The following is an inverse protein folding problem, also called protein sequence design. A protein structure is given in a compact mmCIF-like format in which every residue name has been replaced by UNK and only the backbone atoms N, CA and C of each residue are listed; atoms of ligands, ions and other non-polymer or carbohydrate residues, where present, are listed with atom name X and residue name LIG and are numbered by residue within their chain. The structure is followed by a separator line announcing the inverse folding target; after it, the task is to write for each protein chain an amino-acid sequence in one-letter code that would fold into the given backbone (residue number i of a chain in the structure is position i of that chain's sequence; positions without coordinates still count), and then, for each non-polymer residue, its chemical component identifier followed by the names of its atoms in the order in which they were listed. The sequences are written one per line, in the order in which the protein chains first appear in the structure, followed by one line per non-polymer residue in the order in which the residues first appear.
data_IF_089124054969
#
_entry.id   IF_089124054969
#
_cell.length_a   1.000
_cell.length_b   1.000
_cell.length_c   1.000
_cell.angle_alpha   90.00
_cell.angle_beta   90.00
_cell.angle_gamma   90.00
#
_symmetry.space_group_name_H-M   'P 1'
#
loop_
_entity.id
_entity.type
_entity.pdbx_description
1 polymer ?
#
# COMPACT_ATOMS: atom_id res chain seq x y z
N UNK A 1 -46.87 -49.77 52.52
CA UNK A 1 -46.75 -49.50 50.96
C UNK A 1 -47.14 -48.27 50.77
N UNK A 2 -46.63 -46.95 51.05
CA UNK A 2 -47.22 -45.61 51.32
C UNK A 2 -46.46 -44.42 51.36
N UNK A 3 -45.03 -44.35 51.71
CA UNK A 3 -44.28 -43.81 52.12
C UNK A 3 -43.14 -43.77 51.07
N UNK A 4 -43.15 -44.69 50.25
CA UNK A 4 -42.15 -44.54 49.13
C UNK A 4 -42.94 -43.30 47.61
N UNK A 5 -44.14 -43.32 47.63
CA UNK A 5 -44.56 -42.90 46.55
C UNK A 5 -44.73 -41.42 46.68
N UNK A 6 -44.47 -40.82 48.02
CA UNK A 6 -45.03 -39.62 48.21
C UNK A 6 -43.10 -38.36 47.82
N UNK A 7 -42.13 -39.51 48.20
CA UNK A 7 -41.01 -38.85 47.97
C UNK A 7 -40.86 -38.56 46.60
N UNK A 8 -41.30 -39.50 45.62
CA UNK A 8 -41.21 -40.30 43.86
C UNK A 8 -42.12 -38.38 43.58
N UNK A 9 -42.69 -38.19 44.58
CA UNK A 9 -43.58 -36.62 43.38
C UNK A 9 -43.17 -35.61 44.22
N UNK A 10 -42.32 -35.53 44.89
CA UNK A 10 -41.63 -34.78 45.63
C UNK A 10 -40.41 -33.90 44.74
N UNK A 11 -40.06 -35.47 43.85
CA UNK A 11 -38.37 -35.42 43.40
C UNK A 11 -38.60 -34.88 42.07
N UNK A 12 -40.16 -35.27 41.63
CA UNK A 12 -40.25 -34.27 40.06
C UNK A 12 -40.18 -32.84 39.88
N UNK A 13 -40.25 -31.96 40.78
CA UNK A 13 -40.27 -30.76 40.90
C UNK A 13 -39.11 -30.11 40.98
N UNK A 14 -38.09 -30.52 40.55
CA UNK A 14 -36.69 -30.35 40.31
C UNK A 14 -36.22 -29.67 38.95
N UNK A 15 -36.24 -28.90 38.65
CA UNK A 15 -35.61 -28.19 37.36
C UNK A 15 -36.47 -27.96 35.92
N UNK A 16 -37.13 -26.41 36.19
CA UNK A 16 -37.55 -25.44 35.48
C UNK A 16 -36.50 -24.57 35.13
N UNK A 17 -35.63 -24.77 34.32
CA UNK A 17 -34.85 -23.64 34.56
C UNK A 17 -35.56 -22.85 33.48
N UNK A 18 -36.54 -21.44 34.20
CA UNK A 18 -37.11 -20.79 33.48
C UNK A 18 -35.58 -19.52 33.41
N UNK A 19 -35.26 -19.75 32.10
CA UNK A 19 -33.80 -18.46 31.71
C UNK A 19 -34.60 -17.51 31.49
N UNK A 20 -35.02 -16.27 31.87
CA UNK A 20 -35.56 -15.55 31.47
C UNK A 20 -34.10 -13.98 30.67
N UNK A 21 -33.69 -14.94 29.59
CA UNK A 21 -32.45 -14.47 29.07
C UNK A 21 -33.23 -13.20 28.65
N UNK A 22 -32.90 -11.53 28.04
CA UNK A 22 -33.43 -10.69 27.41
C UNK A 22 -32.61 -10.63 26.09
N UNK A 23 -31.58 -11.69 25.82
CA UNK A 23 -30.79 -11.53 24.92
C UNK A 23 -30.75 -13.27 24.35
N UNK A 24 -30.98 -13.81 23.23
CA UNK A 24 -31.07 -15.14 22.90
C UNK A 24 -29.88 -15.12 21.43
N UNK A 25 -29.71 -16.30 21.38
CA UNK A 25 -28.48 -16.49 19.93
C UNK A 25 -28.05 -17.74 19.65
N UNK A 26 -28.08 -17.58 18.17
CA UNK A 26 -28.53 -19.51 17.72
C UNK A 26 -29.64 -19.78 17.09
N UNK A 27 -29.90 -18.76 16.43
CA UNK A 27 -30.92 -18.87 15.31
C UNK A 27 -30.49 -19.40 14.44
N UNK A 28 -31.53 -18.72 13.33
CA UNK A 28 -30.80 -19.11 11.58
C UNK A 28 -29.87 -18.04 11.09
N UNK A 29 -28.95 -17.95 10.85
CA UNK A 29 -27.84 -17.49 10.26
C UNK A 29 -28.31 -16.33 8.83
N UNK A 30 -29.16 -16.11 8.51
CA UNK A 30 -29.94 -15.60 7.51
C UNK A 30 -30.67 -14.41 8.77
N UNK A 31 -31.04 -14.54 9.62
CA UNK A 31 -31.56 -13.40 10.36
C UNK A 31 -30.43 -12.59 10.81
N UNK A 32 -30.82 -10.52 10.20
CA UNK A 32 -30.50 -9.52 10.43
C UNK A 32 -29.46 -10.08 12.67
N UNK A 33 -29.74 -9.93 12.92
CA UNK A 33 -29.76 -9.84 14.43
C UNK A 33 -28.76 -10.90 15.05
N UNK A 34 -28.48 -12.12 14.10
CA UNK A 34 -27.45 -13.04 13.99
C UNK A 34 -26.07 -12.33 13.47
N UNK A 35 -26.14 -11.52 12.69
CA UNK A 35 -25.30 -10.96 11.64
C UNK A 35 -24.16 -10.62 12.54
N UNK A 36 -22.86 -10.97 12.43
CA UNK A 36 -21.78 -10.29 13.59
C UNK A 36 -21.13 -8.93 12.11
N UNK A 37 -20.44 -8.04 13.18
CA UNK A 37 -19.83 -6.98 12.10
C UNK A 37 -18.25 -7.37 12.04
N UNK A 38 -17.89 -7.20 11.15
CA UNK A 38 -16.46 -7.11 10.86
C UNK A 38 -15.76 -6.07 10.07
N UNK A 39 -14.37 -5.92 10.81
CA UNK A 39 -13.86 -5.00 10.57
C UNK A 39 -11.98 -4.96 10.40
N UNK A 40 -11.58 -4.60 9.34
CA UNK A 40 -9.96 -4.95 9.18
C UNK A 40 -9.25 -3.10 8.95
N UNK A 41 -8.26 -3.93 9.54
CA UNK A 41 -7.53 -2.16 9.35
C UNK A 41 -6.28 -3.02 9.61
N UNK A 42 -4.97 -2.35 8.10
CA UNK A 42 -3.75 -2.77 8.13
C UNK A 42 -3.23 -2.54 6.76
N UNK A 43 -1.88 -2.60 6.73
CA UNK A 43 -0.85 -2.40 5.51
C UNK A 43 -2.03 -3.33 4.34
N UNK A 44 -2.49 -4.36 4.83
CA UNK A 44 -2.58 -5.56 3.57
C UNK A 44 -3.95 -5.02 3.29
N UNK A 45 -4.75 -4.16 3.50
CA UNK A 45 -6.39 -3.77 3.50
C UNK A 45 -6.28 -2.62 2.72
N UNK A 46 -7.16 -2.64 1.87
CA UNK A 46 -7.66 -1.41 0.89
C UNK A 46 -7.99 -0.07 2.05
N UNK A 47 -7.67 1.02 2.17
CA UNK A 47 -8.39 1.96 2.94
C UNK A 47 -9.55 2.64 2.86
N UNK A 48 -10.83 2.57 3.77
CA UNK A 48 -12.09 3.29 3.44
C UNK A 48 -12.43 2.49 2.40
N UNK A 49 -12.12 1.27 2.48
CA UNK A 49 -13.22 0.52 1.54
C UNK A 49 -13.98 -0.39 2.40
N UNK A 50 -15.37 0.07 2.09
CA UNK A 50 -16.54 -0.84 2.80
C UNK A 50 -17.14 -1.78 1.76
N UNK A 51 -17.61 -2.98 2.20
CA UNK A 51 -17.62 -4.20 1.50
C UNK A 51 -19.06 -4.51 2.25
N UNK A 52 -19.45 -5.34 1.07
CA UNK A 52 -20.68 -6.26 0.84
C UNK A 52 -20.79 -7.20 2.30
N UNK A 53 -21.98 -8.22 2.52
CA UNK A 53 -22.27 -8.98 3.50
C UNK A 53 -21.15 -9.92 2.88
N UNK A 54 -20.18 -11.37 3.85
CA UNK A 54 -19.85 -12.02 3.38
C UNK A 54 -19.89 -13.46 4.17
N UNK A 55 -19.50 -15.05 4.15
CA UNK A 55 -19.29 -15.89 5.34
C UNK A 55 -18.30 -15.53 6.15
N UNK A 56 -18.58 -16.03 7.19
CA UNK A 56 -17.08 -15.79 8.27
C UNK A 56 -16.12 -16.68 8.20
N UNK A 57 -16.63 -18.17 7.45
CA UNK A 57 -15.73 -19.00 7.13
C UNK A 57 -15.17 -18.23 6.13
N UNK A 58 -15.07 -17.41 5.82
CA UNK A 58 -13.69 -17.37 4.76
C UNK A 58 -12.52 -16.37 5.47
N UNK A 59 -12.96 -16.31 6.46
CA UNK A 59 -12.13 -15.52 7.38
C UNK A 59 -10.97 -16.02 7.99
N UNK A 60 -10.92 -17.26 7.89
CA UNK A 60 -9.40 -18.00 8.34
C UNK A 60 -8.75 -18.55 6.93
N UNK A 61 -9.33 -18.70 5.66
CA UNK A 61 -8.29 -18.39 4.62
C UNK A 61 -7.45 -16.92 4.15
N UNK A 62 -8.41 -15.84 4.55
CA UNK A 62 -8.23 -14.45 4.73
C UNK A 62 -6.75 -14.63 5.66
N UNK A 63 -6.80 -14.68 7.13
CA UNK A 63 -5.77 -14.58 7.60
C UNK A 63 -4.66 -15.40 7.38
N UNK A 64 -4.98 -16.20 7.23
CA UNK A 64 -3.88 -17.38 6.62
C UNK A 64 -2.70 -16.69 5.50
N UNK A 65 -3.62 -16.43 4.41
CA UNK A 65 -3.01 -15.32 3.25
C UNK A 65 -2.50 -14.13 3.68
N UNK A 66 -3.04 -13.63 4.98
CA UNK A 66 -2.24 -12.05 5.26
C UNK A 66 -0.53 -12.89 6.23
N UNK A 67 -0.82 -13.85 6.41
CA UNK A 67 0.28 -14.30 7.78
C UNK A 67 1.20 -14.90 6.42
N UNK A 68 1.35 -15.38 5.23
CA UNK A 68 1.75 -15.76 4.40
C UNK A 68 1.97 -17.45 4.85
N UNK A 69 1.16 -17.92 5.37
CA UNK A 69 0.73 -19.67 5.90
C UNK A 69 0.34 -19.86 4.68
N UNK A 70 0.04 -21.94 4.19
CA UNK A 70 -0.44 -22.16 3.93
C UNK A 70 -1.69 -22.51 4.61
N UNK A 71 -3.35 -22.52 4.19
CA UNK A 71 -4.56 -23.06 5.00
C UNK A 71 -4.57 -24.28 4.97
N UNK A 72 -5.28 -25.06 5.92
CA UNK A 72 -5.79 -26.23 5.98
C UNK A 72 -6.64 -26.70 5.53
N UNK A 73 -7.51 -28.20 4.60
CA UNK A 73 -8.57 -28.27 4.79
C UNK A 73 -9.54 -27.59 5.19
N UNK A 74 -10.91 -26.68 4.47
CA UNK A 74 -11.54 -25.86 5.10
C UNK A 74 -12.71 -25.33 4.34
N UNK A 75 -14.17 -25.03 4.36
CA UNK A 75 -14.89 -24.47 3.84
C UNK A 75 -14.77 -23.34 3.44
N UNK A 76 -13.95 -22.03 3.75
CA UNK A 76 -13.53 -21.20 3.49
C UNK A 76 -12.93 -20.96 1.86
N UNK A 77 -13.52 -19.75 1.18
CA UNK A 77 -12.60 -19.46 -0.03
C UNK A 77 -12.10 -17.94 0.39
N UNK A 78 -10.69 -17.91 -0.15
CA UNK A 78 -10.03 -16.54 -0.07
C UNK A 78 -10.68 -15.48 -1.20
N UNK A 79 -11.35 -16.27 -2.38
CA UNK A 79 -11.66 -15.64 -3.09
C UNK A 79 -12.78 -14.35 -2.90
N UNK A 80 -13.70 -15.04 -2.09
CA UNK A 80 -14.53 -14.40 -1.43
C UNK A 80 -14.10 -13.02 -0.63
N UNK A 81 -12.73 -12.86 -0.52
CA UNK A 81 -12.02 -11.78 1.00
C UNK A 81 -11.12 -11.03 0.24
N UNK A 82 -10.64 -11.64 -1.54
CA UNK A 82 -9.13 -10.98 -1.54
C UNK A 82 -9.58 -9.80 -2.16
N UNK A 83 -10.84 -9.11 -2.53
CA UNK A 83 -10.69 -7.82 -3.25
C UNK A 83 -10.39 -6.94 -1.67
N UNK A 84 -10.69 -7.34 -0.50
CA UNK A 84 -10.36 -6.26 0.58
C UNK A 84 -8.78 -6.18 0.64
N UNK A 85 -7.86 -6.54 -0.14
CA UNK A 85 -6.83 -6.78 0.00
C UNK A 85 -5.93 -6.02 -1.11
N UNK A 86 -4.66 -5.20 -0.71
CA UNK A 86 -4.07 -4.80 -1.36
C UNK A 86 -2.97 -5.78 -2.43
N UNK A 87 -3.06 -5.65 -4.02
CA UNK A 87 -2.21 -6.03 -4.40
C UNK A 87 -0.99 -5.70 -4.57
N UNK A 88 0.55 -6.21 -4.19
CA UNK A 88 1.39 -5.92 -4.08
C UNK A 88 2.48 -5.26 -5.07
N UNK A 89 1.34 -5.36 -6.06
CA UNK A 89 1.83 -4.36 -6.99
C UNK A 89 1.48 -2.84 -7.13
N UNK A 90 0.24 -2.51 -6.31
CA UNK A 90 -0.35 -0.98 -6.18
C UNK A 90 0.47 0.02 -5.43
N UNK A 91 1.33 -0.34 -4.56
CA UNK A 91 2.19 0.70 -3.97
C UNK A 91 3.63 0.73 -4.47
N UNK A 92 4.35 -0.71 -5.03
CA UNK A 92 5.51 -0.39 -5.77
C UNK A 92 5.30 0.15 -7.36
N UNK A 93 4.50 -0.08 -7.69
CA UNK A 93 5.07 0.57 -9.25
C UNK A 93 5.22 1.77 -9.24
N UNK A 94 3.82 2.43 -8.87
CA UNK A 94 4.10 4.14 -8.60
C UNK A 94 5.31 5.23 -8.62
N UNK A 95 5.68 4.14 -7.29
CA UNK A 95 7.20 4.74 -6.44
C UNK A 95 7.85 4.56 -7.25
N UNK A 96 8.50 3.26 -7.86
CA UNK A 96 8.84 3.09 -8.52
C UNK A 96 9.46 4.27 -9.60
N UNK A 97 8.00 4.61 -11.00
CA UNK A 97 8.23 4.99 -11.47
C UNK A 97 8.27 6.33 -11.63
N UNK A 98 7.82 7.34 -10.40
CA UNK A 98 8.22 8.82 -9.69
C UNK A 98 9.35 8.69 -9.94
N UNK A 99 10.02 7.99 -8.92
CA UNK A 99 11.54 8.16 -8.66
C UNK A 99 12.79 8.04 -9.91
N UNK A 100 12.18 6.83 -11.00
CA UNK A 100 13.22 7.15 -11.89
C UNK A 100 12.95 8.12 -12.74
N UNK A 101 11.67 9.13 -12.83
CA UNK A 101 11.66 10.30 -13.62
C UNK A 101 12.15 11.49 -12.87
N UNK A 102 12.46 11.47 -11.61
CA UNK A 102 12.97 12.23 -10.59
C UNK A 102 14.50 12.17 -11.07
N UNK A 103 15.04 10.75 -11.19
CA UNK A 103 16.38 10.71 -10.99
C UNK A 103 16.92 11.20 -12.68
N UNK A 104 15.96 10.98 -13.65
CA UNK A 104 16.56 11.71 -14.76
C UNK A 104 16.39 12.92 -15.18
N UNK A 105 15.48 13.57 -14.63
CA UNK A 105 15.15 15.06 -15.10
C UNK A 105 16.98 15.68 -14.24
N UNK A 106 17.03 15.59 -13.06
CA UNK A 106 18.25 15.94 -12.34
C UNK A 106 19.11 15.36 -12.96
N UNK A 107 19.64 14.43 -13.68
CA UNK A 107 20.83 14.20 -14.49
C UNK A 107 20.19 15.19 -15.74
N UNK A 108 19.63 15.17 -16.60
CA UNK A 108 19.66 15.70 -17.81
C UNK A 108 19.85 17.37 -17.49
N UNK A 109 18.92 17.93 -16.16
CA UNK A 109 19.11 18.89 -16.23
C UNK A 109 20.36 19.68 -15.90
N UNK A 110 21.41 18.63 -14.71
CA UNK A 110 22.73 19.19 -14.64
C UNK A 110 23.72 18.75 -16.23
N UNK A 111 23.49 17.84 -17.00
CA UNK A 111 24.10 17.81 -18.27
C UNK A 111 23.68 18.99 -18.84
N UNK A 112 22.52 19.62 -18.73
CA UNK A 112 22.66 21.04 -19.77
C UNK A 112 23.43 22.03 -19.24
N UNK A 113 23.13 22.72 -17.80
CA UNK A 113 24.10 23.38 -17.25
C UNK A 113 25.42 23.45 -17.55
N UNK A 114 25.99 22.41 -17.34
CA UNK A 114 27.27 21.98 -17.57
C UNK A 114 27.60 22.23 -19.28
N UNK A 115 27.09 21.87 -20.48
CA UNK A 115 26.71 22.16 -21.44
C UNK A 115 27.12 23.52 -21.65
N UNK A 116 26.29 24.07 -21.11
CA UNK A 116 26.21 26.22 -20.88
C UNK A 116 27.45 26.40 -20.60
N UNK A 117 27.77 25.55 -19.81
CA UNK A 117 28.89 26.35 -18.87
C UNK A 117 30.06 26.22 -19.92
N UNK A 118 30.48 25.27 -20.27
CA UNK A 118 31.20 24.95 -21.06
C UNK A 118 31.75 25.33 -22.41
N UNK A 119 29.95 25.82 -23.39
CA UNK A 119 30.45 26.42 -24.39
C UNK A 119 30.69 27.90 -24.36
N UNK A 120 30.09 28.60 -23.20
CA UNK A 120 30.09 29.72 -22.13
C UNK A 120 32.07 30.42 -22.58
N UNK A 121 32.02 29.14 -21.36
CA UNK A 121 33.92 29.37 -21.16
C UNK A 121 34.76 29.16 -22.27
N UNK A 122 34.34 28.24 -23.53
CA UNK A 122 35.36 28.33 -24.86
C UNK A 122 34.74 29.27 -25.53
N UNK A 123 33.78 30.01 -25.90
CA UNK A 123 33.38 31.10 -26.37
C UNK A 123 34.27 32.38 -25.73
N UNK A 124 34.40 32.64 -24.23
CA UNK A 124 34.98 33.61 -23.81
C UNK A 124 36.45 33.44 -23.75
N UNK A 125 37.25 32.10 -24.08
CA UNK A 125 38.09 31.62 -24.56
C UNK A 125 38.84 31.76 -25.76
N UNK A 126 37.86 31.61 -26.82
CA UNK A 126 38.01 32.24 -28.23
C UNK A 126 38.28 33.63 -28.59
N UNK A 127 37.56 34.40 -27.83
CA UNK A 127 37.54 35.92 -27.64
C UNK A 127 38.97 36.28 -27.37
N UNK A 128 39.11 36.10 -26.25
CA UNK A 128 40.45 36.43 -25.51
C UNK A 128 41.74 35.53 -26.71
N UNK A 129 41.37 35.24 -27.20
CA UNK A 129 42.72 34.37 -28.06
C UNK A 129 42.77 35.02 -29.22
N UNK A 130 41.76 35.23 -29.90
CA UNK A 130 41.44 36.70 -30.61
C UNK A 130 41.82 37.50 -30.78
N UNK A 131 41.91 38.38 -29.54
CA UNK A 131 42.27 39.63 -29.39
C UNK A 131 43.58 39.66 -28.93
N UNK A 132 43.93 38.64 -28.54
CA UNK A 132 46.26 38.44 -28.33
C UNK A 132 46.47 38.45 -29.79
N UNK A 133 45.63 37.88 -30.72
CA UNK A 133 45.98 37.64 -31.90
C UNK A 133 46.36 39.20 -32.87
N UNK A 134 45.11 39.48 -32.77
CA UNK A 134 45.12 40.89 -33.31
C UNK A 134 45.94 42.13 -32.57
N UNK A 135 46.25 41.84 -31.39
CA UNK A 135 47.39 42.74 -30.67
C UNK A 135 48.42 42.47 -31.19
N UNK A 136 49.08 41.58 -31.40
CA UNK A 136 50.49 40.87 -32.11
C UNK A 136 50.27 40.93 -33.70
N UNK A 137 49.30 41.17 -34.03
CA UNK A 137 49.46 41.70 -36.06
C UNK A 137 49.42 42.98 -35.81
N UNK A 138 48.88 44.07 -35.01
CA UNK A 138 49.28 45.07 -35.10
C UNK A 138 50.60 45.58 -34.78
N UNK A 139 51.58 44.96 -33.72
CA UNK A 139 52.90 45.54 -33.25
C UNK A 139 53.59 45.07 -34.41
N UNK A 140 52.99 44.23 -35.11
CA UNK A 140 54.44 43.43 -36.32
C UNK A 140 53.91 45.03 -37.46
N UNK A 141 52.53 45.42 -37.77
CA UNK A 141 52.28 46.29 -38.78
C UNK A 141 52.94 48.03 -38.35
N UNK A 142 52.76 47.79 -36.93
CA UNK A 142 53.83 49.30 -37.09
C UNK A 142 55.13 49.39 -36.79
N UNK A 143 55.63 48.11 -36.71
CA UNK A 143 57.29 47.84 -36.75
C UNK A 143 57.54 48.04 -38.34
N UNK A 144 56.65 48.10 -39.50
CA UNK A 144 56.99 47.64 -40.68
C UNK A 144 56.71 49.29 -41.60
N UNK A 145 55.92 50.52 -41.39
CA UNK A 145 55.95 51.43 -41.72
C UNK A 145 56.68 52.50 -41.04
N UNK A 146 57.71 52.31 -40.75
CA UNK A 146 58.61 53.07 -40.20
C UNK A 146 60.16 53.22 -40.65
N UNK A 147 59.97 52.66 -41.92
CA UNK A 147 61.43 51.81 -42.82
C UNK A 147 61.35 53.08 -43.78
#
# INVERSE_FOLDING_TARGET
MGHECYIIHILSLQYFPVQFNKGEHGFDNQEMDMKPFFRAVGPAFHKNLEVGPFETVNIYPLMCHILGIQPELNDGNLSATQHMLVTSADGKTVNFWKNGFIGLSAVAGFLLLVFIVATSYKILQRKRKNKRLESSTEEEKTKKTSL
#
